data_IF_436227617425
#
_entry.id   IF_436227617425
#
_cell.length_a   1.000
_cell.length_b   1.000
_cell.length_c   1.000
_cell.angle_alpha   90.00
_cell.angle_beta   90.00
_cell.angle_gamma   90.00
#
_symmetry.space_group_name_H-M   'P 1'
#
loop_
_entity.id
_entity.type
_entity.pdbx_description
1 polymer ?
#
# COMPACT_ATOMS: atom_id res chain seq x y z
N UNK A 1 -5.37 14.02 -4.46
CA UNK A 1 -6.56 13.28 -3.62
C UNK A 1 -5.63 12.45 -2.47
N UNK A 2 -5.82 12.15 -1.44
CA UNK A 2 -4.58 11.58 -0.05
C UNK A 2 -4.55 10.05 -0.49
N UNK A 3 -2.87 9.59 -0.80
CA UNK A 3 -2.94 8.02 -1.25
C UNK A 3 -3.67 7.24 0.27
N UNK A 4 -4.15 6.07 0.57
CA UNK A 4 -4.91 5.50 1.38
C UNK A 4 -3.92 3.97 1.48
N UNK A 5 -3.15 4.17 2.22
CA UNK A 5 -2.25 2.53 2.54
C UNK A 5 -3.27 1.61 3.39
N UNK A 6 -3.41 0.30 2.55
CA UNK A 6 -4.11 -0.81 3.01
C UNK A 6 -3.28 -0.68 4.39
N UNK A 7 -2.12 -0.74 4.83
CA UNK A 7 -2.04 -1.17 6.39
C UNK A 7 -2.53 0.22 7.02
N UNK A 8 -2.19 1.16 6.93
CA UNK A 8 -3.23 2.37 8.02
C UNK A 8 -4.74 2.32 7.68
N UNK A 9 -5.38 2.19 6.58
CA UNK A 9 -6.82 1.25 7.17
C UNK A 9 -6.97 0.53 7.60
N UNK A 10 -6.18 -0.55 7.88
CA UNK A 10 -6.51 -1.58 8.87
C UNK A 10 -6.79 -1.02 10.22
N UNK A 11 -5.66 -0.10 10.28
CA UNK A 11 -5.71 0.58 11.53
C UNK A 11 -6.47 0.71 12.23
N UNK A 12 -7.41 1.19 11.00
CA UNK A 12 -8.56 2.00 11.50
C UNK A 12 -10.61 1.33 11.76
N UNK A 13 -10.55 0.13 10.43
CA UNK A 13 -11.30 -0.67 10.61
C UNK A 13 -10.60 -1.95 10.49
N UNK A 14 -11.59 -2.82 10.49
CA UNK A 14 -11.35 -4.31 10.09
C UNK A 14 -11.06 -4.62 8.85
N UNK A 15 -10.27 -4.97 8.04
CA UNK A 15 -9.90 -5.56 6.35
C UNK A 15 -9.68 -6.40 6.47
N UNK A 16 -10.35 -7.81 5.87
CA UNK A 16 -10.01 -8.88 5.76
C UNK A 16 -8.62 -9.61 5.18
N UNK A 17 -8.30 -10.38 6.12
CA UNK A 17 -6.53 -11.12 5.36
C UNK A 17 -6.68 -11.54 4.32
N UNK A 18 -5.34 -10.90 3.69
CA UNK A 18 -5.54 -11.30 2.25
C UNK A 18 -6.29 -10.03 1.04
N UNK A 19 -6.72 -9.60 1.61
CA UNK A 19 -7.73 -8.27 1.00
C UNK A 19 -6.55 -7.41 -0.06
N UNK A 20 -6.72 -7.32 -1.49
CA UNK A 20 -5.89 -6.50 -1.90
C UNK A 20 -6.50 -5.35 -2.31
N UNK A 21 -5.61 -4.63 -2.69
CA UNK A 21 -5.88 -3.20 -3.25
C UNK A 21 -6.73 -2.98 -4.23
N UNK A 22 -7.11 -4.11 -5.46
CA UNK A 22 -7.75 -4.04 -6.28
C UNK A 22 -9.30 -4.53 -6.30
N UNK A 23 -9.32 -5.38 -5.17
CA UNK A 23 -10.40 -6.02 -4.49
C UNK A 23 -11.25 -4.77 -3.73
N UNK A 24 -10.09 -4.24 -3.16
CA UNK A 24 -10.91 -2.75 -1.68
C UNK A 24 -11.39 -1.91 -2.97
N UNK A 25 -10.67 -1.61 -3.79
CA UNK A 25 -11.42 -0.29 -5.25
C UNK A 25 -12.66 -1.15 -5.97
N UNK A 26 -12.72 -2.23 -5.70
CA UNK A 26 -13.89 -2.77 -6.74
C UNK A 26 -15.03 -2.84 -5.62
N UNK A 27 -14.84 -2.97 -4.48
CA UNK A 27 -16.03 -2.89 -3.31
C UNK A 27 -16.09 -1.17 -2.71
N UNK A 28 -15.08 -0.33 -3.26
CA UNK A 28 -15.55 0.81 -2.75
C UNK A 28 -16.82 1.47 -3.93
N UNK A 29 -16.70 1.26 -4.94
CA UNK A 29 -17.14 1.73 -6.29
C UNK A 29 -18.37 1.26 -5.89
N UNK A 30 -18.75 -0.27 -5.85
CA UNK A 30 -20.15 -0.63 -5.29
C UNK A 30 -20.89 0.65 -4.37
N UNK A 31 -20.32 0.84 -3.52
CA UNK A 31 -21.14 1.94 -2.62
C UNK A 31 -20.80 3.81 -2.76
N UNK A 32 -20.27 3.69 -3.99
CA UNK A 32 -20.55 5.44 -4.55
C UNK A 32 -19.13 6.19 -4.20
N UNK A 33 -17.90 5.39 -4.13
CA UNK A 33 -16.56 5.78 -3.67
C UNK A 33 -15.85 5.24 -4.86
N UNK A 34 -15.11 6.37 -5.82
CA UNK A 34 -14.11 5.89 -6.69
C UNK A 34 -12.86 6.24 -6.47
N UNK A 35 -12.29 4.99 -6.61
CA UNK A 35 -10.73 5.04 -6.26
C UNK A 35 -10.14 5.27 -7.74
N UNK A 36 -9.32 6.62 -7.74
CA UNK A 36 -8.93 7.11 -9.68
C UNK A 36 -7.90 6.18 -9.92
N UNK A 37 -7.27 5.93 -8.85
CA UNK A 37 -5.70 5.00 -9.11
C UNK A 37 -5.18 3.53 -7.90
N UNK A 38 -4.60 2.89 -8.37
CA UNK A 38 -3.72 1.71 -7.64
C UNK A 38 -2.49 1.98 -7.52
N UNK A 39 -1.94 2.53 -6.99
CA UNK A 39 -0.57 2.70 -6.87
C UNK A 39 0.43 1.53 -5.68
N UNK A 40 1.14 0.50 -6.54
CA UNK A 40 2.07 -0.25 -6.27
C UNK A 40 3.04 0.47 -5.77
N UNK A 41 3.91 -0.76 -5.21
CA UNK A 41 5.29 -0.71 -5.12
C UNK A 41 6.29 -0.05 -5.74
N UNK A 42 6.91 0.71 -5.57
CA UNK A 42 7.86 1.18 -7.01
C UNK A 42 8.77 0.28 -7.06
N UNK A 43 9.90 -0.73 -6.09
CA UNK A 43 10.33 -1.38 -6.32
C UNK A 43 10.28 -3.17 -5.94
N UNK A 44 10.86 -3.92 -7.17
CA UNK A 44 10.64 -5.41 -6.59
C UNK A 44 11.78 -5.93 -7.08
N UNK A 45 11.89 -7.11 -6.29
CA UNK A 45 13.29 -8.17 -6.15
C UNK A 45 13.84 -7.76 -4.55
N UNK A 46 15.50 -7.46 -4.78
CA UNK A 46 15.75 -8.32 -3.85
C UNK A 46 16.33 -6.62 -3.10
N UNK A 47 14.93 -5.96 -2.43
CA UNK A 47 15.02 -5.12 -1.74
C UNK A 47 15.43 -5.19 -0.03
N UNK A 48 16.73 -4.54 0.03
CA UNK A 48 17.24 -5.03 1.81
C UNK A 48 17.62 -3.61 2.35
N UNK A 49 17.73 -3.40 3.58
CA UNK A 49 17.85 -2.89 4.38
C UNK A 49 19.42 -2.92 4.87
N UNK A 50 20.50 -2.17 4.72
CA UNK A 50 22.02 -2.44 4.62
C UNK A 50 22.32 -1.23 5.80
N UNK A 51 23.37 -1.38 7.04
CA UNK A 51 23.98 -0.90 7.25
C UNK A 51 25.68 0.02 6.65
N UNK A 52 26.11 0.72 6.99
CA UNK A 52 27.07 1.76 6.45
C UNK A 52 27.84 1.10 7.65
N UNK A 53 29.17 1.09 7.35
CA UNK A 53 30.26 0.18 8.07
C UNK A 53 31.23 1.38 8.39
N UNK A 54 31.71 2.05 6.90
CA UNK A 54 32.87 3.19 7.10
C UNK A 54 32.23 3.61 5.67
N UNK A 55 32.85 5.24 6.15
CA UNK A 55 32.75 5.93 4.68
C UNK A 55 33.85 6.82 4.78
N UNK A 56 35.05 6.93 3.78
CA UNK A 56 35.99 7.58 3.71
C UNK A 56 36.05 8.65 2.94
N UNK A 57 36.64 10.09 2.68
CA UNK A 57 36.53 10.91 1.77
C UNK A 57 37.03 11.20 0.58
#
# INVERSE_FOLDING_TARGET
>A
MPYVPLEWLAEHVEVPAGTSAAQLAADLVKVGLEPEQIVPAQVTGDLVVGRVVTLER
#
